data_IF_167828769151
#
_entry.id   IF_167828769151
#
_cell.length_a   1.000
_cell.length_b   1.000
_cell.length_c   1.000
_cell.angle_alpha   90.00
_cell.angle_beta   90.00
_cell.angle_gamma   90.00
#
_symmetry.space_group_name_H-M   'P 1'
#
loop_
_entity.id
_entity.type
_entity.pdbx_description
1 polymer ?
#
# COMPACT_ATOMS: atom_id res chain seq x y z
N UNK A 1 15.06 -12.51 -16.02
CA UNK A 1 15.01 -13.36 -14.42
C UNK A 1 13.62 -13.86 -14.98
N UNK A 2 13.96 -15.16 -15.04
CA UNK A 2 12.68 -15.81 -15.16
C UNK A 2 11.89 -16.56 -14.08
N UNK A 3 10.76 -15.42 -13.81
CA UNK A 3 10.09 -15.98 -12.80
C UNK A 3 9.13 -17.16 -13.27
N UNK A 4 8.88 -18.37 -12.59
CA UNK A 4 8.47 -19.11 -12.92
C UNK A 4 6.87 -19.09 -12.97
N UNK A 5 6.17 -19.48 -13.95
CA UNK A 5 4.83 -18.70 -14.51
C UNK A 5 3.93 -19.58 -13.64
N UNK A 6 4.46 -20.50 -12.55
CA UNK A 6 3.77 -21.24 -11.35
C UNK A 6 3.70 -20.05 -10.63
N UNK A 7 4.65 -19.63 -10.16
CA UNK A 7 4.77 -18.91 -8.66
C UNK A 7 3.69 -17.36 -9.34
N UNK A 8 3.72 -17.17 -10.28
CA UNK A 8 2.69 -15.96 -10.87
C UNK A 8 1.30 -16.47 -11.04
N UNK A 9 1.23 -17.57 -11.34
CA UNK A 9 -0.10 -18.44 -10.87
C UNK A 9 -0.61 -18.12 -10.01
N UNK A 10 -0.15 -18.79 -8.85
CA UNK A 10 -0.25 -18.99 -7.38
C UNK A 10 -0.35 -17.86 -6.84
N UNK A 11 0.85 -16.64 -6.64
CA UNK A 11 0.39 -15.75 -5.95
C UNK A 11 -0.76 -14.57 -6.96
N UNK A 12 -1.76 -14.95 -7.96
CA UNK A 12 -3.01 -14.64 -8.15
C UNK A 12 -3.79 -15.44 -7.71
N UNK A 13 -3.91 -16.38 -7.97
CA UNK A 13 -4.74 -17.41 -6.95
C UNK A 13 -4.95 -16.25 -5.65
N UNK A 14 -3.84 -16.29 -4.57
CA UNK A 14 -3.44 -15.86 -3.19
C UNK A 14 -4.10 -14.49 -3.47
N UNK A 15 -4.47 -13.25 -4.32
CA UNK A 15 -5.04 -12.25 -4.54
C UNK A 15 -6.17 -12.40 -4.51
N UNK A 16 -6.54 -12.96 -5.40
CA UNK A 16 -7.95 -13.60 -5.75
C UNK A 16 -8.80 -14.08 -4.32
N UNK A 17 -8.13 -15.06 -3.30
CA UNK A 17 -8.69 -14.96 -2.19
C UNK A 17 -8.67 -13.41 -1.51
N UNK A 18 -7.72 -12.83 -1.39
CA UNK A 18 -7.46 -11.69 -0.56
C UNK A 18 -8.66 -11.29 -0.62
N UNK A 19 -9.29 -10.90 -2.20
CA UNK A 19 -10.27 -9.86 -2.03
C UNK A 19 -11.39 -10.46 -1.85
N UNK A 20 -11.48 -11.31 -1.19
CA UNK A 20 -13.03 -12.05 0.11
C UNK A 20 -12.61 -11.48 1.31
N UNK A 21 -11.31 -10.94 1.54
CA UNK A 21 -11.67 -10.97 3.08
C UNK A 21 -12.42 -9.04 2.87
N UNK A 22 -12.58 -9.03 4.62
CA UNK A 22 -13.19 -8.01 5.20
C UNK A 22 -12.40 -6.62 5.27
N UNK A 23 -11.40 -6.82 5.13
CA UNK A 23 -10.45 -5.94 5.14
C UNK A 23 -10.25 -5.03 3.80
N UNK A 24 -10.58 -6.07 2.47
CA UNK A 24 -10.32 -5.54 1.28
C UNK A 24 -11.80 -5.21 0.74
N UNK A 25 -13.02 -5.69 1.46
CA UNK A 25 -14.55 -4.96 1.16
C UNK A 25 -14.72 -4.16 1.72
N UNK A 26 -14.46 -4.12 3.10
CA UNK A 26 -14.10 -2.49 3.75
C UNK A 26 -13.51 -1.30 2.74
N UNK A 27 -12.34 -1.56 2.36
CA UNK A 27 -11.86 -0.33 1.81
C UNK A 27 -12.49 -0.31 0.21
N UNK A 28 -13.06 -1.15 -0.25
CA UNK A 28 -13.78 -1.08 -1.73
C UNK A 28 -15.09 -0.44 -1.53
N UNK A 29 -15.24 -0.30 -0.40
CA UNK A 29 -16.90 0.04 0.36
C UNK A 29 -16.24 1.74 0.78
N UNK A 30 -15.51 2.17 1.44
CA UNK A 30 -15.13 3.48 1.70
C UNK A 30 -14.34 3.98 0.48
N UNK A 31 -14.03 3.30 -0.08
CA UNK A 31 -13.51 3.95 -1.86
C UNK A 31 -14.64 4.26 -2.62
N UNK A 32 -15.28 3.81 -3.13
CA UNK A 32 -16.38 4.34 -3.44
C UNK A 32 -17.20 5.19 -2.86
N UNK A 33 -17.30 5.31 -1.64
CA UNK A 33 -18.12 6.19 -0.60
C UNK A 33 -17.21 7.80 -0.94
N UNK A 34 -15.87 7.67 -0.89
CA UNK A 34 -15.21 8.76 -1.53
C UNK A 34 -15.23 9.00 -2.39
N UNK A 35 -15.00 8.20 -3.84
CA UNK A 35 -15.11 8.51 -5.26
C UNK A 35 -16.24 9.21 -5.45
N UNK A 36 -17.63 9.25 -4.85
CA UNK A 36 -19.01 9.29 -4.85
C UNK A 36 -19.03 10.69 -4.14
N UNK A 37 -18.71 10.93 -3.59
CA UNK A 37 -18.83 12.20 -2.56
C UNK A 37 -18.05 13.47 -3.16
N UNK A 38 -19.00 14.11 -4.15
CA UNK A 38 -18.79 15.78 -4.61
C UNK A 38 -17.52 16.53 -3.99
N UNK A 39 -17.68 17.00 -2.64
CA UNK A 39 -17.14 17.60 -2.10
C UNK A 39 -15.77 17.77 -1.10
N UNK A 40 -15.51 15.39 -1.60
CA UNK A 40 -14.05 15.45 -1.09
C UNK A 40 -13.35 15.46 -2.37
N UNK A 41 -14.51 15.34 -3.80
CA UNK A 41 -13.68 14.82 -5.26
C UNK A 41 -12.74 16.62 -5.65
N UNK A 42 -14.04 17.30 -5.16
CA UNK A 42 -13.67 19.07 -5.01
C UNK A 42 -12.09 19.11 -4.70
N UNK A 43 -12.23 18.78 -2.98
CA UNK A 43 -10.34 18.86 -2.33
C UNK A 43 -9.37 18.00 -2.57
N UNK A 44 -9.57 16.65 -3.02
CA UNK A 44 -9.01 16.21 -4.03
C UNK A 44 -8.17 17.14 -5.10
N UNK A 45 -8.68 17.56 -6.36
CA UNK A 45 -8.77 17.84 -7.46
C UNK A 45 -8.01 18.98 -7.47
N UNK A 46 -8.24 19.99 -6.26
CA UNK A 46 -7.64 21.13 -5.67
C UNK A 46 -6.52 21.20 -5.24
N UNK A 47 -6.16 19.99 -4.55
CA UNK A 47 -4.68 19.35 -3.90
C UNK A 47 -3.84 19.08 -5.20
N UNK A 48 -4.72 18.19 -6.29
CA UNK A 48 -3.85 17.67 -7.23
C UNK A 48 -3.61 18.92 -7.99
N UNK A 49 -4.36 19.91 -8.70
CA UNK A 49 -3.84 21.27 -8.78
C UNK A 49 -2.67 21.76 -8.39
N UNK A 50 -2.70 21.72 -7.07
CA UNK A 50 -1.53 22.81 -6.26
C UNK A 50 -0.44 22.05 -6.34
N UNK A 51 -0.76 20.15 -6.39
CA UNK A 51 0.47 19.68 -6.72
C UNK A 51 1.56 20.06 -8.06
N UNK A 52 0.67 20.47 -9.18
CA UNK A 52 1.48 20.36 -10.54
C UNK A 52 2.25 21.50 -10.67
N UNK A 53 1.05 22.67 -9.97
CA UNK A 53 1.79 24.46 -9.39
C UNK A 53 3.18 24.04 -8.95
N UNK A 54 3.52 23.67 -7.50
CA UNK A 54 4.74 22.87 -7.12
C UNK A 54 5.41 22.49 -8.00
N UNK A 55 5.49 21.38 -8.39
CA UNK A 55 6.35 20.97 -9.56
C UNK A 55 6.67 21.72 -10.93
N UNK A 56 5.60 22.40 -11.37
CA UNK A 56 6.25 23.92 -11.98
C UNK A 56 7.18 24.66 -11.56
N UNK A 57 7.10 25.10 -10.75
CA UNK A 57 7.70 26.22 -10.03
C UNK A 57 8.65 26.04 -9.09
N UNK A 58 9.42 24.35 -8.68
CA UNK A 58 10.22 23.29 -9.03
C UNK A 58 11.31 23.77 -10.19
N UNK A 59 10.45 23.94 -11.34
CA UNK A 59 11.59 24.07 -12.42
C UNK A 59 12.00 25.55 -12.54
N UNK A 60 11.65 26.56 -12.27
CA UNK A 60 11.83 27.66 -11.81
C UNK A 60 12.21 27.91 -10.46
N UNK A 61 13.17 27.28 -9.63
CA UNK A 61 13.63 27.17 -8.39
C UNK A 61 13.35 28.38 -7.56
N UNK A 62 11.72 28.88 -7.58
CA UNK A 62 11.26 29.28 -6.68
C UNK A 62 10.35 28.71 -5.65
N UNK A 63 11.95 28.86 -4.61
CA UNK A 63 11.49 28.42 -3.39
C UNK A 63 10.59 28.70 -2.25
N UNK A 64 10.13 30.24 -2.47
CA UNK A 64 9.05 30.92 -1.74
C UNK A 64 7.65 30.60 -2.52
N UNK A 65 7.59 30.41 -3.44
CA UNK A 65 6.37 30.51 -4.38
C UNK A 65 6.06 28.74 -3.86
N UNK A 66 6.85 27.86 -4.05
CA UNK A 66 6.49 26.48 -3.58
C UNK A 66 6.40 26.55 -2.41
N UNK A 67 6.92 27.07 -1.10
CA UNK A 67 6.76 27.14 0.15
C UNK A 67 4.98 27.68 0.42
N UNK A 68 4.54 28.74 -0.25
CA UNK A 68 3.34 29.62 -0.38
C UNK A 68 2.34 28.22 -0.71
N UNK A 69 2.47 27.32 -1.86
CA UNK A 69 1.49 26.42 -2.16
C UNK A 69 1.20 25.29 -0.82
N UNK A 70 2.59 24.62 -1.20
CA UNK A 70 2.48 23.59 0.32
C UNK A 70 2.00 24.10 1.24
N UNK A 71 2.03 25.08 2.16
CA UNK A 71 0.72 25.99 3.19
C UNK A 71 -0.58 25.48 2.55
N UNK A 72 -0.93 26.06 1.68
CA UNK A 72 -2.36 25.79 0.74
C UNK A 72 -2.46 24.03 0.67
N UNK A 73 -1.59 23.51 0.49
CA UNK A 73 -2.05 21.94 0.00
C UNK A 73 -2.32 21.86 2.01
N UNK A 74 -1.36 21.73 2.71
CA UNK A 74 -1.66 21.49 4.25
C UNK A 74 -2.91 21.73 4.42
N UNK A 75 -3.72 23.02 4.74
CA UNK A 75 -4.96 23.20 4.67
C UNK A 75 -6.11 22.79 3.54
N UNK A 76 -5.76 22.11 2.80
CA UNK A 76 -6.68 21.29 1.91
C UNK A 76 -6.79 20.03 2.54
N UNK A 77 -5.44 19.67 3.20
CA UNK A 77 -5.46 18.15 3.34
C UNK A 77 -5.98 17.98 4.74
N UNK A 78 -5.65 19.06 5.47
CA UNK A 78 -6.78 19.25 6.80
C UNK A 78 -7.96 19.23 6.79
N UNK A 79 -8.68 19.77 5.49
CA UNK A 79 -9.97 20.26 5.02
C UNK A 79 -10.39 18.78 4.73
N UNK A 80 -9.41 17.84 4.20
CA UNK A 80 -10.03 16.84 3.85
C UNK A 80 -9.71 15.58 5.28
N UNK A 81 -9.08 15.84 6.08
CA UNK A 81 -9.13 15.16 7.46
C UNK A 81 -9.76 15.48 8.11
N UNK A 82 -10.85 16.03 8.58
CA UNK A 82 -11.52 16.45 8.96
C UNK A 82 -12.87 15.72 8.71
N UNK A 83 -13.24 15.43 7.24
CA UNK A 83 -14.05 14.75 6.31
C UNK A 83 -14.03 12.64 7.82
N UNK A 84 -15.03 12.20 8.29
CA UNK A 84 -14.97 11.11 8.92
C UNK A 84 -15.05 9.86 8.27
N UNK A 85 -15.43 9.81 6.38
CA UNK A 85 -15.11 9.01 5.96
C UNK A 85 -13.91 8.98 4.96
N UNK A 86 -13.42 9.94 4.85
CA UNK A 86 -11.64 10.03 4.99
C UNK A 86 -10.97 9.08 5.64
N UNK A 87 -11.51 9.52 6.89
CA UNK A 87 -10.41 8.88 8.37
C UNK A 87 -10.48 7.83 7.99
N UNK A 88 -11.72 6.92 7.95
CA UNK A 88 -12.22 5.82 7.83
C UNK A 88 -11.56 4.67 6.34
N UNK A 89 -11.56 5.75 5.72
CA UNK A 89 -10.38 4.83 3.56
C UNK A 89 -9.27 5.21 4.72
N UNK A 90 -8.25 5.94 5.22
CA UNK A 90 -7.15 5.49 5.39
C UNK A 90 -7.10 4.51 6.60
N UNK A 91 -7.81 4.71 7.16
CA UNK A 91 -7.63 3.23 8.26
C UNK A 91 -8.01 2.00 7.66
N UNK A 92 -8.93 1.69 6.47
CA UNK A 92 -8.99 1.10 6.09
C UNK A 92 -7.73 0.76 4.48
N UNK A 93 -6.70 1.56 4.63
CA UNK A 93 -5.53 1.64 3.72
C UNK A 93 -4.54 0.67 4.32
N UNK A 94 -4.85 1.25 5.97
CA UNK A 94 -3.56 0.58 7.30
C UNK A 94 -3.87 -0.80 6.85
N UNK A 95 -5.17 -1.48 7.42
CA UNK A 95 -5.63 -2.81 7.14
C UNK A 95 -4.99 -3.10 6.18
N UNK A 96 -5.88 -3.15 5.10
CA UNK A 96 -5.23 -3.42 3.97
C UNK A 96 -3.28 -3.76 3.76
N UNK A 97 -2.81 -3.03 4.29
CA UNK A 97 -1.77 -2.74 4.31
C UNK A 97 -1.05 -3.76 5.43
N UNK A 98 -1.55 -3.80 6.19
CA UNK A 98 -1.33 -4.87 7.61
C UNK A 98 -1.31 -6.47 6.93
N UNK A 99 -2.89 -6.12 6.33
CA UNK A 99 -3.06 -7.98 5.84
C UNK A 99 -2.00 -8.40 4.55
N UNK A 100 -1.71 -7.63 3.80
CA UNK A 100 -0.25 -7.81 2.68
C UNK A 100 1.09 -8.18 3.59
N UNK A 101 0.90 -7.56 4.72
CA UNK A 101 2.42 -7.73 5.42
C UNK A 101 2.42 -8.95 6.04
N UNK A 102 1.29 -9.28 6.77
CA UNK A 102 0.94 -10.24 7.49
C UNK A 102 1.13 -11.61 6.23
N UNK A 103 1.05 -11.50 4.89
CA UNK A 103 1.10 -12.61 3.59
C UNK A 103 2.64 -12.60 3.51
N UNK A 104 2.90 -11.67 3.47
CA UNK A 104 4.56 -11.50 3.21
C UNK A 104 5.40 -11.93 4.10
N UNK A 105 5.08 -12.12 5.68
CA UNK A 105 5.58 -12.60 6.63
C UNK A 105 5.57 -14.27 6.20
N UNK A 106 4.47 -14.62 6.88
CA UNK A 106 4.18 -16.12 6.22
C UNK A 106 5.05 -16.44 5.28
N UNK A 107 5.31 -16.24 4.30
CA UNK A 107 5.78 -16.16 2.69
C UNK A 107 7.36 -16.27 2.91
N UNK A 108 7.80 -15.39 3.74
CA UNK A 108 9.44 -15.46 3.90
C UNK A 108 9.71 -16.38 5.28
N UNK A 109 8.90 -16.17 6.03
CA UNK A 109 9.09 -17.32 7.27
C UNK A 109 9.17 -18.78 6.46
N UNK A 110 8.41 -19.01 5.66
CA UNK A 110 8.16 -20.36 5.58
C UNK A 110 8.96 -20.87 4.12
N UNK A 111 10.13 -19.47 3.72
CA UNK A 111 11.12 -19.63 2.63
C UNK A 111 12.52 -20.03 3.59
N UNK A 112 12.51 -19.13 4.54
CA UNK A 112 13.35 -19.29 5.82
C UNK A 112 13.58 -20.89 6.30
N UNK A 113 12.35 -21.45 6.83
CA UNK A 113 12.38 -22.69 7.27
C UNK A 113 12.72 -23.52 6.76
N UNK A 114 12.39 -23.53 5.05
CA UNK A 114 12.79 -25.18 3.93
C UNK A 114 14.07 -24.29 3.62
N UNK A 115 14.46 -23.02 3.37
CA UNK A 115 16.41 -23.20 3.23
C UNK A 115 17.36 -24.03 4.56
N UNK A 116 16.66 -23.18 6.24
CA UNK A 116 17.22 -24.29 7.36
C UNK A 116 17.29 -25.35 7.20
N UNK A 117 16.03 -25.63 7.01
CA UNK A 117 16.05 -27.28 6.48
C UNK A 117 16.38 -28.40 6.25
N UNK A 118 16.93 -27.40 4.52
CA UNK A 118 17.52 -28.28 3.73
C UNK A 118 18.99 -28.08 4.01
N UNK A 119 19.58 -27.11 4.60
CA UNK A 119 21.13 -26.72 5.56
C UNK A 119 21.05 -27.98 6.57
N UNK A 120 19.89 -28.23 7.23
CA UNK A 120 19.96 -28.82 8.54
C UNK A 120 20.58 -30.51 7.65
N UNK A 121 19.84 -30.88 6.93
CA UNK A 121 20.09 -32.17 6.28
C UNK A 121 21.32 -33.10 5.70
N UNK A 122 22.26 -32.30 5.89
CA UNK A 122 23.49 -32.05 5.45
C UNK A 122 24.79 -32.79 6.88
N UNK A 123 24.33 -33.39 7.83
CA UNK A 123 25.13 -34.38 8.39
C UNK A 123 24.63 -35.48 9.50
N UNK A 124 24.02 -36.66 9.13
CA UNK A 124 23.66 -37.78 9.52
C UNK A 124 24.97 -38.08 10.00
N UNK A 125 25.98 -38.21 11.60
CA UNK A 125 27.05 -38.40 12.15
C UNK A 125 27.29 -40.03 11.11
N UNK A 126 28.63 -40.05 10.44
CA UNK A 126 29.15 -41.41 10.44
C UNK A 126 29.61 -42.30 11.24
N UNK A 127 28.71 -43.07 12.52
CA UNK A 127 28.81 -44.26 12.87
C UNK A 127 28.23 -45.15 12.56
N UNK A 128 29.44 -46.53 12.37
CA UNK A 128 29.63 -47.48 12.36
C UNK A 128 30.64 -48.26 11.81
N UNK A 129 31.57 -49.13 13.18
CA UNK A 129 32.83 -49.84 12.84
C UNK A 129 33.71 -49.28 12.23
#
# INVERSE_FOLDING_TARGET
>A
MIVREDILTKAKELADLLTTSNEVQFYQKAEKQIATNPDIQVLISAIKKKQKEVVAFETFQNAKMIEKIENEIEVLQDQLDEIPIVNEFKQTQDDINYLLQLVMSVIRDTISDKINVEAGTAEAPTSCD
#
